data_IF_994191296180
#
_entry.id   IF_994191296180
#
_cell.length_a   1.000
_cell.length_b   1.000
_cell.length_c   1.000
_cell.angle_alpha   90.00
_cell.angle_beta   90.00
_cell.angle_gamma   90.00
#
_symmetry.space_group_name_H-M   'P 1'
#
loop_
_entity.id
_entity.type
_entity.pdbx_description
1 polymer ?
#
# COMPACT_ATOMS: atom_id res chain seq x y z
N UNK A 1 -17.87 -12.08 -6.72
CA UNK A 1 -17.16 -11.58 -5.71
C UNK A 1 -17.45 -9.87 -5.53
N UNK A 2 -17.26 -9.78 -3.83
CA UNK A 2 -17.53 -8.64 -3.42
C UNK A 2 -15.95 -7.97 -3.30
N UNK A 3 -15.61 -7.27 -3.84
CA UNK A 3 -14.12 -6.72 -3.85
C UNK A 3 -13.57 -6.14 -2.47
N UNK A 4 -14.82 -5.50 -1.89
CA UNK A 4 -15.10 -4.93 -0.74
C UNK A 4 -14.44 -5.96 0.40
N UNK A 5 -14.81 -6.74 0.67
CA UNK A 5 -14.71 -7.74 1.42
C UNK A 5 -13.41 -8.95 1.34
N UNK A 6 -13.21 -8.38 0.64
CA UNK A 6 -11.62 -9.86 0.46
C UNK A 6 -10.16 -8.64 0.05
N UNK A 7 -9.67 -8.57 1.50
CA UNK A 7 -8.25 -8.29 1.83
C UNK A 7 -7.33 -8.79 0.86
N UNK A 8 -6.30 -8.01 0.20
CA UNK A 8 -4.96 -8.61 -0.90
C UNK A 8 -3.72 -7.91 0.07
N UNK A 9 -3.37 -9.02 0.41
CA UNK A 9 -1.49 -8.89 0.40
C UNK A 9 -0.95 -8.61 -0.50
N UNK A 10 -0.19 -7.82 -0.50
CA UNK A 10 0.66 -7.55 -1.49
C UNK A 10 2.36 -7.94 -1.19
N UNK A 11 3.62 -8.49 -1.16
CA UNK A 11 4.19 -8.43 -0.57
C UNK A 11 5.65 -7.32 -2.04
N UNK A 12 6.19 -6.23 -1.28
CA UNK A 12 6.93 -5.83 -2.12
C UNK A 12 6.46 -4.45 -2.32
N UNK A 13 7.13 -2.97 -2.16
CA UNK A 13 5.96 -2.19 -2.44
C UNK A 13 6.83 -1.09 -3.29
N UNK A 14 7.61 -1.90 -4.51
CA UNK A 14 8.78 -1.60 -6.06
C UNK A 14 7.23 -0.58 -6.86
N UNK A 15 7.82 -0.24 -7.76
CA UNK A 15 7.11 0.14 -8.61
C UNK A 15 5.90 -0.79 -9.51
N UNK A 16 6.32 -2.07 -10.01
CA UNK A 16 5.57 -2.92 -10.15
C UNK A 16 4.35 -3.22 -9.40
N UNK A 17 4.68 -3.14 -8.24
CA UNK A 17 4.24 -3.91 -7.33
C UNK A 17 3.08 -2.80 -7.14
N UNK A 18 3.05 -1.22 -7.05
CA UNK A 18 2.27 -0.14 -6.71
C UNK A 18 1.63 -0.06 -7.76
N UNK A 19 1.78 -0.39 -9.30
CA UNK A 19 1.13 -0.33 -10.13
C UNK A 19 -0.39 -1.42 -10.26
N UNK A 20 0.26 -2.45 -9.44
CA UNK A 20 -0.81 -4.04 -9.21
C UNK A 20 -2.04 -3.23 -7.93
N UNK A 21 -1.24 -2.25 -6.72
CA UNK A 21 -1.89 -1.89 -5.51
C UNK A 21 -2.94 -0.61 -6.50
N UNK A 22 -2.35 -0.23 -7.18
CA UNK A 22 -3.25 1.12 -7.64
C UNK A 22 -4.76 0.41 -8.67
N UNK A 23 -4.77 -1.00 -9.70
CA UNK A 23 -5.99 -0.90 -9.93
C UNK A 23 -6.79 -1.52 -8.86
N UNK A 24 -5.82 -2.34 -8.08
CA UNK A 24 -7.02 -3.48 -7.36
C UNK A 24 -7.40 -1.76 -6.09
N UNK A 25 -6.96 -0.87 -5.94
CA UNK A 25 -7.88 0.06 -5.12
C UNK A 25 -8.69 0.57 -5.95
N UNK A 26 -8.58 1.07 -7.05
CA UNK A 26 -9.45 1.74 -7.30
C UNK A 26 -10.63 0.64 -8.14
N UNK A 27 -10.72 -0.83 -8.13
CA UNK A 27 -11.68 -1.52 -8.02
C UNK A 27 -12.18 -2.27 -6.61
N UNK A 28 -11.81 -1.27 -5.64
CA UNK A 28 -12.34 -1.26 -4.65
C UNK A 28 -11.98 -2.56 -3.39
N UNK A 29 -10.64 -2.90 -3.44
CA UNK A 29 -10.28 -4.01 -2.58
C UNK A 29 -9.49 -3.24 -1.19
N UNK A 30 -9.83 -3.87 -0.37
CA UNK A 30 -9.08 -3.56 1.11
C UNK A 30 -7.53 -3.93 0.29
N UNK A 31 -6.46 -2.99 0.75
CA UNK A 31 -5.23 -3.27 0.41
C UNK A 31 -3.86 -3.35 1.50
N UNK A 32 -3.16 -4.26 2.10
CA UNK A 32 -1.87 -4.30 3.04
C UNK A 32 -0.84 -4.28 1.97
N UNK A 33 0.27 -3.33 2.08
CA UNK A 33 1.79 -4.00 1.41
C UNK A 33 2.84 -3.80 2.43
N UNK A 34 3.48 -5.02 2.57
CA UNK A 34 4.50 -5.97 3.22
C UNK A 34 5.81 -5.25 2.51
N UNK A 35 6.57 -4.90 3.60
CA UNK A 35 8.49 -4.18 2.87
C UNK A 35 9.06 -4.47 3.59
N UNK A 36 10.32 -4.46 3.58
CA UNK A 36 11.22 -4.35 4.45
C UNK A 36 11.77 -3.22 5.07
N UNK A 37 12.45 -3.29 6.18
CA UNK A 37 12.66 -1.91 7.08
C UNK A 37 13.52 -0.74 6.12
N UNK A 38 14.12 -1.76 5.50
CA UNK A 38 15.02 -0.51 3.84
C UNK A 38 14.79 -1.18 3.28
N UNK A 39 14.19 -0.42 2.17
CA UNK A 39 13.27 -0.81 0.75
C UNK A 39 14.71 -0.62 0.34
N UNK A 40 15.24 -1.44 -1.19
CA UNK A 40 15.66 -1.17 -2.47
C UNK A 40 15.21 -0.48 -3.12
N UNK A 41 14.38 0.41 -3.19
CA UNK A 41 13.22 1.31 -4.03
C UNK A 41 14.12 2.10 -4.30
N UNK A 42 13.96 2.35 -6.31
CA UNK A 42 14.57 3.18 -6.69
C UNK A 42 13.84 4.03 -7.35
N UNK A 43 12.69 3.79 -7.84
CA UNK A 43 12.10 4.97 -7.67
C UNK A 43 10.63 5.34 -7.55
N UNK A 44 11.76 6.05 -6.33
CA UNK A 44 10.47 6.20 -4.94
C UNK A 44 9.37 7.55 -5.07
N UNK A 45 9.30 7.90 -6.50
CA UNK A 45 7.95 8.79 -6.20
C UNK A 45 6.70 8.51 -6.88
N UNK A 46 6.65 6.88 -7.05
CA UNK A 46 6.02 5.94 -7.50
C UNK A 46 5.82 4.72 -7.35
N UNK A 47 6.37 4.23 -5.91
CA UNK A 47 6.78 3.24 -5.27
C UNK A 47 6.14 3.72 -3.27
N UNK A 48 4.81 2.64 -3.41
CA UNK A 48 4.56 2.62 -1.86
C UNK A 48 5.57 2.43 -1.08
N UNK A 49 6.97 1.89 -1.45
CA UNK A 49 7.78 1.68 -0.47
C UNK A 49 8.66 2.33 0.40
N UNK A 50 8.05 3.85 -0.22
CA UNK A 50 8.60 5.60 -0.02
C UNK A 50 7.86 5.57 1.24
N UNK A 51 6.71 4.55 1.33
CA UNK A 51 5.75 5.12 2.81
C UNK A 51 6.64 4.62 3.80
N UNK A 52 7.31 3.34 3.99
CA UNK A 52 8.55 3.21 4.76
C UNK A 52 9.51 3.99 5.03
N UNK A 53 10.15 4.70 4.58
CA UNK A 53 11.26 5.90 4.65
C UNK A 53 10.81 6.96 4.94
N UNK A 54 9.27 7.67 4.35
CA UNK A 54 9.03 9.06 4.53
C UNK A 54 7.71 9.01 5.38
N UNK A 55 7.40 8.15 6.27
CA UNK A 55 6.14 7.71 6.96
C UNK A 55 4.89 7.58 5.76
N UNK A 56 4.87 8.53 4.60
CA UNK A 56 3.73 8.56 4.15
C UNK A 56 4.20 8.80 2.50
N UNK A 57 3.05 8.32 1.40
CA UNK A 57 3.68 8.43 -0.27
C UNK A 57 2.12 9.12 -0.52
N UNK A 58 1.85 9.86 -1.91
CA UNK A 58 0.84 10.22 -1.98
C UNK A 58 1.14 9.63 -3.83
N UNK A 59 0.56 8.95 -4.62
CA UNK A 59 0.84 8.23 -6.13
C UNK A 59 -0.58 8.39 -6.54
N UNK A 60 -0.69 9.77 -7.10
CA UNK A 60 -2.23 10.08 -7.86
C UNK A 60 -3.16 10.02 -6.97
N UNK A 61 -4.18 9.51 -6.73
CA UNK A 61 -5.45 9.49 -5.67
C UNK A 61 -4.72 7.80 -4.96
N UNK A 62 -3.41 7.47 -4.78
CA UNK A 62 -3.56 6.14 -4.29
C UNK A 62 -2.67 6.74 -3.00
N UNK A 63 -3.27 6.97 -1.70
CA UNK A 63 -2.26 7.50 -0.53
C UNK A 63 -2.01 6.01 0.09
N UNK A 64 -0.54 5.84 0.44
CA UNK A 64 0.40 5.00 1.18
C UNK A 64 0.98 5.73 2.71
N UNK A 65 0.55 4.87 3.64
CA UNK A 65 1.10 5.54 4.98
C UNK A 65 1.41 3.92 5.62
N UNK A 66 2.83 4.20 6.79
CA UNK A 66 3.73 3.51 7.59
C UNK A 66 2.48 2.90 8.50
N UNK A 67 2.22 1.95 8.44
CA UNK A 67 1.59 0.96 9.73
C UNK A 67 2.73 -0.08 10.63
N UNK A 68 2.84 0.54 11.99
CA UNK A 68 3.67 0.13 12.79
C UNK A 68 3.13 -0.90 13.37
N UNK A 69 2.11 -1.50 13.11
CA UNK A 69 1.53 -2.75 14.26
C UNK A 69 0.19 -3.57 13.08
N UNK A 70 -0.21 -4.43 13.31
CA UNK A 70 -1.34 -5.31 12.27
C UNK A 70 -2.39 -4.47 12.58
N UNK A 71 -3.29 -4.22 14.11
CA UNK A 71 -4.35 -3.74 14.61
C UNK A 71 -4.59 -2.12 13.43
N UNK A 72 -3.59 -1.65 13.65
CA UNK A 72 -3.03 0.16 12.71
C UNK A 72 -3.10 -0.36 11.04
N UNK A 73 -2.64 -1.50 10.54
CA UNK A 73 -2.31 -1.67 9.27
C UNK A 73 -4.31 -1.99 8.73
N UNK A 74 -5.01 -2.86 9.78
CA UNK A 74 -6.26 -3.46 9.46
C UNK A 74 -7.41 -2.04 9.20
N UNK A 75 -6.78 -1.36 10.51
CA UNK A 75 -7.83 -0.03 10.21
C UNK A 75 -7.84 1.01 9.34
N UNK A 76 -6.05 1.01 8.33
CA UNK A 76 -6.22 1.96 7.64
C UNK A 76 -6.24 1.22 6.39
N UNK A 77 -6.75 -0.09 6.21
CA UNK A 77 -7.34 -0.86 4.73
C UNK A 77 -8.76 -0.60 4.47
N UNK A 78 -9.27 -0.61 6.09
CA UNK A 78 -10.57 -0.44 5.95
C UNK A 78 -11.79 0.81 5.47
N UNK A 79 -10.24 1.54 5.35
CA UNK A 79 -10.33 3.27 4.71
C UNK A 79 -10.01 3.17 3.25
N UNK A 80 -9.40 4.21 2.97
CA UNK A 80 -8.71 4.68 1.63
C UNK A 80 -7.23 4.68 1.78
N UNK A 81 -6.72 4.49 2.53
CA UNK A 81 -5.39 4.23 2.99
C UNK A 81 -4.71 2.68 2.91
N UNK A 82 -3.38 2.66 2.02
CA UNK A 82 -2.52 1.69 1.72
C UNK A 82 -1.21 1.27 2.52
N UNK A 83 -1.79 1.02 4.21
CA UNK A 83 -0.70 0.54 5.09
C UNK A 83 0.52 -0.04 4.33
#
# INVERSE_FOLDING_TARGET
>A
MDPTQELVIIRGGGDLATGVAYRLHRAGFPLIVLELPQPLVVRRTVALATAVLDGSVQIEDLHGQLAHAVPEAEHMAAGNTVP
#
